data_IF_109633892253
#
_entry.id   IF_109633892253
#
_cell.length_a   1.000
_cell.length_b   1.000
_cell.length_c   1.000
_cell.angle_alpha   90.00
_cell.angle_beta   90.00
_cell.angle_gamma   90.00
#
_symmetry.space_group_name_H-M   'P 1'
#
loop_
_entity.id
_entity.type
_entity.pdbx_description
1 polymer ?
#
# COMPACT_ATOMS: atom_id res chain seq x y z
N UNK A 1 45.43 -48.68 50.58
CA UNK A 1 44.87 -47.49 50.97
C UNK A 1 45.56 -45.91 50.37
N UNK A 2 45.11 -44.67 50.14
CA UNK A 2 45.66 -43.65 49.65
C UNK A 2 46.06 -42.99 48.01
N UNK A 3 44.78 -43.52 47.21
CA UNK A 3 44.46 -43.11 46.21
C UNK A 3 43.20 -42.42 45.70
N UNK A 4 42.40 -42.78 46.69
CA UNK A 4 40.91 -42.17 46.21
C UNK A 4 40.26 -40.80 46.77
N UNK A 5 40.82 -40.53 47.30
CA UNK A 5 40.56 -39.06 48.05
C UNK A 5 40.29 -37.38 47.27
N UNK A 6 41.14 -37.52 46.20
CA UNK A 6 41.85 -36.67 45.32
C UNK A 6 40.91 -36.17 43.94
N UNK A 7 40.29 -36.83 43.96
CA UNK A 7 39.24 -36.95 42.52
C UNK A 7 37.71 -36.07 43.29
N UNK A 8 37.28 -36.27 44.20
CA UNK A 8 36.30 -35.32 44.44
C UNK A 8 36.00 -34.04 44.80
N UNK A 9 36.95 -33.32 44.63
CA UNK A 9 36.95 -31.78 44.51
C UNK A 9 37.13 -31.23 42.68
N UNK A 10 36.69 -31.65 42.02
CA UNK A 10 37.08 -31.34 40.50
C UNK A 10 35.30 -31.22 40.36
N UNK A 11 34.54 -31.83 40.78
CA UNK A 11 32.70 -31.80 40.30
C UNK A 11 31.62 -30.48 40.77
N UNK A 12 32.60 -29.51 40.95
CA UNK A 12 31.67 -28.10 41.13
C UNK A 12 30.79 -28.11 39.71
N UNK A 13 29.61 -28.59 39.62
CA UNK A 13 28.60 -28.15 38.21
C UNK A 13 29.06 -26.49 38.91
N UNK A 14 29.30 -26.44 36.74
CA UNK A 14 29.59 -24.82 36.83
C UNK A 14 27.98 -24.33 37.39
N UNK A 15 27.85 -24.03 38.07
CA UNK A 15 26.49 -23.58 38.39
C UNK A 15 26.93 -22.11 38.11
N UNK A 16 25.75 -21.49 37.02
CA UNK A 16 26.24 -19.96 36.19
C UNK A 16 25.63 -19.21 37.23
N UNK A 17 26.77 -18.30 37.90
CA UNK A 17 26.54 -17.27 39.06
C UNK A 17 25.78 -16.43 37.89
N UNK A 18 24.43 -16.14 38.38
CA UNK A 18 23.89 -15.68 37.88
C UNK A 18 24.07 -14.14 38.54
N UNK A 19 24.54 -13.09 38.02
CA UNK A 19 24.27 -11.72 38.72
C UNK A 19 23.88 -10.45 37.98
N UNK A 20 22.67 -10.52 38.96
CA UNK A 20 21.78 -9.23 39.11
C UNK A 20 22.89 -7.75 39.17
N UNK A 21 23.10 -6.89 38.37
CA UNK A 21 23.61 -5.45 38.65
C UNK A 21 22.08 -4.90 39.12
N UNK A 22 22.04 -4.19 40.39
CA UNK A 22 21.00 -3.21 40.15
C UNK A 22 21.33 -2.13 40.00
N UNK A 23 21.10 -1.08 39.04
CA UNK A 23 21.64 0.74 38.83
C UNK A 23 20.77 1.35 39.26
N UNK A 24 21.14 2.18 40.23
CA UNK A 24 20.16 3.32 40.84
C UNK A 24 20.33 4.54 40.18
N UNK A 25 21.34 4.79 39.74
CA UNK A 25 21.56 6.11 38.79
C UNK A 25 22.17 5.95 37.32
N UNK A 26 22.23 6.94 36.33
CA UNK A 26 22.21 6.29 35.19
C UNK A 26 23.95 6.31 34.91
N UNK A 27 23.80 5.10 34.07
CA UNK A 27 25.14 4.67 33.26
C UNK A 27 25.68 5.94 32.28
N UNK A 28 26.86 6.60 32.91
CA UNK A 28 28.04 7.77 32.12
C UNK A 28 28.83 6.54 31.11
N UNK A 29 28.47 6.71 30.29
CA UNK A 29 29.70 5.89 29.65
C UNK A 29 30.56 7.60 28.82
N UNK A 30 31.75 7.99 29.38
CA UNK A 30 32.57 9.23 29.70
C UNK A 30 33.77 8.42 29.03
N UNK A 31 34.21 7.55 28.49
CA UNK A 31 35.65 6.90 27.67
C UNK A 31 36.20 8.21 26.52
N UNK A 32 37.02 8.62 27.26
CA UNK A 32 38.25 9.35 26.39
C UNK A 32 37.72 9.11 24.71
N UNK A 33 38.20 7.56 24.31
CA UNK A 33 38.29 6.84 23.20
C UNK A 33 36.52 6.10 23.10
N UNK A 34 35.98 6.72 22.10
CA UNK A 34 34.66 6.08 21.44
C UNK A 34 34.52 4.68 21.63
N UNK A 35 35.24 3.99 21.37
CA UNK A 35 34.74 2.30 21.57
C UNK A 35 34.91 2.14 23.21
N UNK A 36 34.85 2.85 24.03
CA UNK A 36 35.26 2.89 25.38
C UNK A 36 33.61 3.11 25.89
N UNK A 37 33.22 3.52 25.13
CA UNK A 37 31.77 4.45 25.36
C UNK A 37 30.44 3.81 24.87
N UNK A 38 30.71 1.94 25.63
CA UNK A 38 29.28 0.95 24.62
C UNK A 38 29.46 -0.03 25.91
N UNK A 39 28.22 -0.49 25.57
CA UNK A 39 27.57 -1.73 26.39
C UNK A 39 27.92 -2.60 25.37
N UNK A 40 29.24 -3.89 25.00
CA UNK A 40 29.19 -4.78 24.76
C UNK A 40 28.63 -5.99 25.08
N UNK A 41 28.45 -7.19 24.03
CA UNK A 41 27.79 -8.61 25.07
C UNK A 41 26.44 -8.49 25.05
N UNK A 42 25.66 -7.57 24.89
CA UNK A 42 24.21 -7.68 25.29
C UNK A 42 24.00 -8.91 24.06
N UNK A 43 23.37 -9.88 24.01
CA UNK A 43 22.53 -10.78 23.05
C UNK A 43 21.54 -10.77 22.71
N UNK A 44 20.98 -11.53 21.79
CA UNK A 44 19.60 -11.35 20.94
C UNK A 44 18.74 -11.74 22.44
N UNK A 45 17.52 -11.01 22.23
CA UNK A 45 16.37 -10.99 23.57
C UNK A 45 15.76 -12.28 23.31
N UNK A 46 15.40 -13.38 23.85
CA UNK A 46 14.71 -14.49 24.25
C UNK A 46 13.63 -14.33 24.32
N UNK A 47 13.33 -13.24 25.49
CA UNK A 47 12.27 -13.13 25.76
C UNK A 47 12.00 -11.52 25.73
N UNK A 48 10.68 -11.36 25.89
CA UNK A 48 10.44 -9.85 25.88
C UNK A 48 10.64 -8.56 27.21
N UNK A 49 11.16 -9.18 28.13
CA UNK A 49 11.73 -8.13 29.39
C UNK A 49 12.99 -8.14 28.86
N UNK A 50 13.94 -9.12 27.80
CA UNK A 50 14.99 -8.69 27.47
C UNK A 50 15.47 -7.40 27.04
N UNK A 51 16.83 -6.97 27.76
CA UNK A 51 17.17 -5.88 26.96
C UNK A 51 17.73 -5.76 25.26
N UNK A 52 17.29 -4.91 25.05
CA UNK A 52 17.53 -4.92 23.01
C UNK A 52 18.94 -4.46 22.87
N UNK A 53 19.45 -5.49 21.91
CA UNK A 53 20.55 -4.59 21.61
C UNK A 53 20.45 -3.68 19.60
N UNK A 54 21.18 -2.98 19.23
CA UNK A 54 21.33 -2.17 18.36
C UNK A 54 21.32 -3.12 17.39
N UNK A 55 21.37 -3.97 16.64
CA UNK A 55 21.27 -5.16 15.52
C UNK A 55 20.20 -5.08 15.39
N UNK A 56 19.00 -5.86 16.53
CA UNK A 56 18.26 -6.38 16.66
C UNK A 56 17.22 -5.75 16.54
N UNK A 57 17.49 -4.03 17.66
CA UNK A 57 16.41 -3.00 17.01
C UNK A 57 16.45 -2.71 15.55
N UNK A 58 17.48 -2.43 15.02
CA UNK A 58 17.50 -1.82 13.52
C UNK A 58 17.18 -2.90 12.34
N UNK A 59 17.38 -4.28 12.33
CA UNK A 59 16.84 -5.25 11.87
C UNK A 59 15.29 -5.39 11.69
N UNK A 60 14.47 -4.87 12.74
CA UNK A 60 12.88 -5.01 13.66
C UNK A 60 12.60 -6.60 13.20
N UNK A 61 13.95 -7.28 13.98
CA UNK A 61 13.89 -8.45 14.28
C UNK A 61 12.48 -9.55 15.01
N UNK A 62 12.28 -8.58 15.94
CA UNK A 62 11.27 -9.13 17.37
C UNK A 62 9.63 -8.73 16.87
N UNK A 63 9.83 -7.73 15.88
CA UNK A 63 8.27 -7.02 15.07
C UNK A 63 8.20 -8.00 13.50
N UNK A 64 8.64 -8.54 12.84
CA UNK A 64 8.96 -8.76 11.62
C UNK A 64 8.46 -10.29 11.74
N UNK A 65 7.33 -10.71 11.04
CA UNK A 65 7.07 -12.02 10.44
C UNK A 65 6.76 -12.55 9.00
N UNK A 66 6.68 -14.22 8.69
CA UNK A 66 6.32 -14.39 7.70
C UNK A 66 4.71 -14.91 8.20
N UNK A 67 3.51 -14.86 6.91
CA UNK A 67 2.26 -15.57 6.86
C UNK A 67 2.73 -16.64 6.30
N UNK A 68 2.59 -17.72 7.02
CA UNK A 68 2.59 -18.69 6.82
C UNK A 68 1.07 -19.67 6.16
N UNK A 69 -0.18 -19.19 6.73
CA UNK A 69 -1.19 -19.34 6.41
C UNK A 69 -1.79 -19.27 5.12
N UNK A 70 -3.44 -19.22 4.77
CA UNK A 70 -3.40 -18.93 3.92
C UNK A 70 -3.60 -17.27 3.23
N UNK A 71 -4.78 -17.31 2.15
CA UNK A 71 -5.00 -15.59 1.48
C UNK A 71 -5.63 -14.80 2.48
N UNK A 72 -6.79 -15.11 3.21
CA UNK A 72 -7.26 -14.63 4.06
C UNK A 72 -7.71 -15.33 6.08
N UNK A 73 -6.56 -16.21 5.91
CA UNK A 73 -6.16 -16.86 7.18
C UNK A 73 -4.78 -16.86 7.65
N UNK A 74 -4.57 -15.84 8.37
CA UNK A 74 -3.12 -15.43 7.97
C UNK A 74 -2.19 -16.13 9.62
N UNK A 75 -1.46 -16.51 9.31
CA UNK A 75 -0.47 -17.33 10.26
C UNK A 75 0.75 -17.14 10.96
N UNK A 76 1.15 -16.19 11.78
CA UNK A 76 2.32 -15.12 12.05
C UNK A 76 3.27 -15.49 13.31
N UNK A 77 4.43 -15.79 13.75
CA UNK A 77 4.86 -16.50 14.58
C UNK A 77 5.87 -15.37 14.86
N UNK A 78 6.12 -14.82 15.44
CA UNK A 78 7.69 -13.66 16.07
C UNK A 78 8.24 -14.20 17.17
N UNK A 79 9.95 -14.34 16.72
CA UNK A 79 10.25 -14.02 17.93
C UNK A 79 11.08 -13.12 18.59
N UNK A 80 11.01 -13.32 19.88
CA UNK A 80 10.84 -13.90 21.09
C UNK A 80 9.24 -14.05 20.89
N UNK A 81 8.59 -15.61 20.94
CA UNK A 81 6.75 -15.87 21.13
C UNK A 81 6.23 -14.59 22.40
N UNK A 82 5.23 -14.56 21.67
CA UNK A 82 4.44 -13.29 22.33
C UNK A 82 3.93 -13.60 23.67
N UNK A 83 3.78 -12.49 24.72
CA UNK A 83 3.27 -13.38 26.13
C UNK A 83 1.79 -13.74 25.67
N UNK A 84 0.70 -14.25 26.61
CA UNK A 84 -0.42 -14.90 26.38
C UNK A 84 -0.96 -13.36 26.05
N UNK A 85 -1.00 -12.36 26.29
CA UNK A 85 -1.91 -10.90 25.68
C UNK A 85 -1.23 -9.93 25.08
N UNK A 86 -2.02 -9.57 23.88
CA UNK A 86 -1.44 -8.73 23.36
C UNK A 86 -2.04 -7.33 23.94
N UNK A 87 -0.85 -6.23 23.77
CA UNK A 87 -1.46 -4.94 24.73
C UNK A 87 -1.47 -3.93 23.58
N UNK A 88 -2.99 -3.03 23.27
CA UNK A 88 -3.18 -2.11 22.29
C UNK A 88 -1.95 -1.23 21.90
N UNK A 89 -1.73 -1.12 20.31
CA UNK A 89 -0.56 -0.10 20.28
C UNK A 89 0.46 -0.93 19.91
N UNK A 90 0.29 -2.56 20.18
CA UNK A 90 1.18 -3.27 19.52
C UNK A 90 1.45 -2.97 17.98
N UNK A 91 2.95 -2.67 17.62
CA UNK A 91 3.30 -2.75 15.84
C UNK A 91 4.19 -3.98 15.18
N UNK A 92 3.56 -4.77 14.10
CA UNK A 92 3.90 -5.51 13.99
C UNK A 92 4.23 -5.26 12.38
N UNK A 93 4.84 -6.28 11.41
CA UNK A 93 5.60 -6.16 10.00
C UNK A 93 5.18 -7.86 9.87
N UNK A 94 4.56 -7.82 8.96
CA UNK A 94 4.20 -9.10 8.18
C UNK A 94 4.24 -8.89 6.81
N UNK A 95 4.88 -10.04 6.00
CA UNK A 95 5.65 -10.35 4.90
C UNK A 95 4.40 -11.51 4.26
N UNK A 96 2.86 -10.97 3.45
CA UNK A 96 2.16 -11.52 2.89
C UNK A 96 2.75 -12.84 1.63
N UNK A 97 1.96 -13.95 1.99
CA UNK A 97 2.11 -15.10 0.92
C UNK A 97 1.23 -14.89 0.19
N UNK A 98 0.27 -14.97 0.08
CA UNK A 98 -1.14 -14.55 -1.21
C UNK A 98 -1.77 -13.73 -0.85
N UNK A 99 -2.18 -12.83 -2.10
CA UNK A 99 -3.23 -12.00 -2.27
C UNK A 99 -4.49 -12.41 -1.18
N UNK A 100 -5.08 -11.50 -0.90
CA UNK A 100 -6.05 -11.91 -0.04
C UNK A 100 -7.18 -11.54 -1.27
N UNK A 101 -8.29 -12.30 -0.84
CA UNK A 101 -9.80 -12.14 -1.53
C UNK A 101 -10.90 -11.95 -1.08
N UNK A 102 -10.90 -11.50 0.27
CA UNK A 102 -12.00 -11.01 1.01
C UNK A 102 -11.41 -11.03 2.99
N UNK A 103 -12.27 -10.95 3.54
CA UNK A 103 -11.77 -10.44 5.07
C UNK A 103 -10.66 -11.19 5.42
N UNK A 104 -9.91 -10.87 6.00
CA UNK A 104 -8.67 -11.16 6.54
C UNK A 104 -8.49 -11.35 8.22
N UNK A 105 -8.61 -12.85 8.91
CA UNK A 105 -7.87 -12.70 10.19
C UNK A 105 -6.57 -13.55 10.27
N UNK A 106 -6.12 -13.07 11.81
CA UNK A 106 -4.80 -12.79 11.95
C UNK A 106 -4.54 -13.87 12.94
N UNK A 107 -3.97 -15.01 13.14
CA UNK A 107 -3.22 -15.65 14.85
C UNK A 107 -1.62 -15.00 14.46
N UNK A 108 -1.75 -14.50 15.48
CA UNK A 108 0.10 -14.12 16.47
C UNK A 108 0.40 -15.20 17.28
N UNK A 109 1.28 -15.66 17.10
CA UNK A 109 1.67 -16.99 18.09
C UNK A 109 0.68 -17.99 18.61
N UNK A 110 0.24 -17.86 17.85
CA UNK A 110 -1.35 -18.92 18.38
C UNK A 110 -1.95 -18.43 18.81
N UNK A 111 -2.46 -17.02 19.09
CA UNK A 111 -2.78 -16.00 20.15
C UNK A 111 -4.41 -15.01 18.91
N UNK A 112 -5.17 -15.65 18.76
CA UNK A 112 -6.08 -15.06 18.01
C UNK A 112 -7.46 -15.83 17.95
N UNK A 113 -8.12 -15.64 16.21
CA UNK A 113 -7.80 -14.88 15.67
C UNK A 113 -8.14 -13.40 15.48
N UNK A 114 -7.92 -12.58 15.04
CA UNK A 114 -7.86 -11.20 15.71
C UNK A 114 -8.26 -10.47 13.69
N UNK A 115 -9.28 -9.75 13.35
CA UNK A 115 -9.70 -9.27 12.14
C UNK A 115 -8.58 -8.38 12.31
N UNK A 116 -7.88 -8.22 10.96
CA UNK A 116 -7.56 -7.66 9.98
C UNK A 116 -8.16 -6.43 9.34
N UNK A 117 -8.51 -5.25 9.34
CA UNK A 117 -9.10 -4.29 9.07
C UNK A 117 -8.37 -2.95 8.36
N UNK A 118 -8.91 -2.55 7.31
CA UNK A 118 -8.34 -1.24 6.46
C UNK A 118 -8.63 -0.01 7.40
N UNK A 119 -9.09 1.05 6.68
CA UNK A 119 -9.55 2.30 6.94
C UNK A 119 -10.76 2.20 7.23
N UNK A 120 -11.02 2.77 8.46
CA UNK A 120 -12.52 2.90 9.54
C UNK A 120 -13.29 1.82 9.85
N UNK A 121 -12.25 0.99 10.02
CA UNK A 121 -12.53 -0.61 10.84
C UNK A 121 -13.06 -1.24 10.20
N UNK A 122 -13.41 -1.42 8.20
CA UNK A 122 -13.51 -2.13 7.38
C UNK A 122 -12.96 -3.47 7.30
N UNK A 123 -13.74 -4.38 7.22
CA UNK A 123 -13.07 -5.66 6.58
C UNK A 123 -11.86 -5.66 5.17
N UNK A 124 -10.85 -6.00 4.63
CA UNK A 124 -10.19 -6.04 3.80
C UNK A 124 -11.37 -6.68 2.72
N UNK A 125 -11.29 -5.82 1.06
CA UNK A 125 -11.91 -6.46 0.05
C UNK A 125 -10.58 -7.50 -0.44
N UNK A 126 -11.37 -8.09 -1.28
CA UNK A 126 -10.53 -9.09 -2.26
C UNK A 126 -9.33 -8.14 -2.79
N UNK A 127 -8.16 -8.83 -3.09
CA UNK A 127 -6.50 -7.97 -3.41
C UNK A 127 -6.24 -6.59 -3.16
N UNK A 128 -6.82 -5.94 -1.94
CA UNK A 128 -6.56 -4.95 -1.23
C UNK A 128 -5.31 -5.15 -0.67
N UNK A 129 -4.49 -6.11 -0.16
CA UNK A 129 -3.26 -6.83 -0.12
C UNK A 129 -2.48 -8.01 -0.98
N UNK A 130 -1.55 -7.57 -1.41
CA UNK A 130 -0.66 -8.05 -2.61
C UNK A 130 0.30 -9.31 -1.79
N UNK A 131 0.17 -10.67 -3.01
CA UNK A 131 1.24 -11.64 -2.68
C UNK A 131 2.51 -10.80 -2.42
N UNK A 132 3.68 -11.11 -1.41
CA UNK A 132 4.99 -10.33 -1.03
C UNK A 132 5.36 -9.58 -0.85
N UNK A 133 3.76 -8.73 -0.41
CA UNK A 133 3.96 -7.23 -0.03
C UNK A 133 4.38 -7.19 2.10
N UNK A 134 4.98 -6.46 2.05
CA UNK A 134 4.92 -6.19 3.62
C UNK A 134 4.18 -5.19 4.41
N UNK A 135 3.54 -5.59 5.34
CA UNK A 135 2.19 -4.92 5.58
C UNK A 135 2.81 -4.44 7.09
N UNK A 136 2.57 -3.26 7.68
CA UNK A 136 2.40 -2.68 9.18
C UNK A 136 1.04 -2.74 9.52
N UNK A 137 0.87 -3.27 10.53
CA UNK A 137 -0.15 -3.76 11.49
C UNK A 137 -0.19 -3.30 13.16
N UNK A 138 -0.89 -2.34 13.09
CA UNK A 138 -1.25 -2.43 14.76
C UNK A 138 -2.06 -2.80 15.26
N UNK A 139 -2.03 -2.97 16.27
CA UNK A 139 -3.49 -3.40 17.03
C UNK A 139 -3.88 -2.82 18.29
N UNK A 140 -5.57 -2.53 18.02
CA UNK A 140 -6.22 -1.81 18.47
C UNK A 140 -6.41 -1.96 20.13
N UNK A 141 -6.52 -3.25 20.09
CA UNK A 141 -7.12 -4.38 21.68
C UNK A 141 -8.59 -5.03 20.97
N UNK A 142 -8.93 -4.72 19.76
CA UNK A 142 -9.55 -5.74 19.22
C UNK A 142 -9.37 -6.44 17.86
N UNK A 143 -8.73 -5.62 16.99
CA UNK A 143 -8.60 -6.15 15.79
C UNK A 143 -7.38 -5.41 15.55
N UNK A 144 -6.47 -5.71 14.23
CA UNK A 144 -5.23 -4.86 13.74
C UNK A 144 -5.63 -4.24 12.04
N UNK A 145 -5.26 -3.09 12.67
CA UNK A 145 -5.50 -1.74 11.63
C UNK A 145 -4.08 -2.04 10.76
N UNK A 146 -4.79 -1.92 9.74
CA UNK A 146 -3.82 -2.62 8.59
C UNK A 146 -3.59 -0.47 7.48
N UNK A 147 -2.76 0.09 7.69
CA UNK A 147 -1.83 1.01 7.07
C UNK A 147 -1.40 0.96 5.75
N UNK A 148 -1.80 0.54 4.99
CA UNK A 148 -1.21 0.21 3.69
C UNK A 148 -1.17 1.71 2.85
N UNK A 149 0.09 1.58 1.67
CA UNK A 149 -0.21 2.62 1.05
C UNK A 149 -1.63 2.62 0.14
N UNK A 150 -2.86 4.19 0.29
CA UNK A 150 -3.50 3.74 -0.52
C UNK A 150 -3.72 3.18 -1.71
N UNK A 151 -4.41 1.86 -1.21
CA UNK A 151 -4.48 1.34 -2.89
C UNK A 151 -5.22 2.11 -3.89
N UNK A 152 -4.10 2.34 -4.79
CA UNK A 152 -5.03 3.25 -6.20
C UNK A 152 -5.89 1.87 -6.67
N UNK A 153 -6.13 1.07 -6.59
CA UNK A 153 -7.47 0.51 -6.87
C UNK A 153 -8.21 1.74 -6.88
N UNK A 154 -8.19 2.90 -7.36
CA UNK A 154 -9.14 3.88 -8.18
C UNK A 154 -10.65 3.46 -8.08
N UNK A 155 -11.68 3.66 -8.08
CA UNK A 155 -12.96 3.55 -8.31
C UNK A 155 -13.16 3.00 -9.01
N UNK A 156 -13.86 1.79 -9.51
CA UNK A 156 -14.23 1.18 -10.58
C UNK A 156 -14.55 2.15 -11.53
N UNK A 157 -14.41 2.03 -13.06
CA UNK A 157 -14.37 2.91 -13.92
C UNK A 157 -15.73 2.24 -14.18
N UNK A 158 -16.78 3.88 -14.09
CA UNK A 158 -18.55 3.93 -15.07
C UNK A 158 -18.39 3.29 -15.83
N UNK A 159 -19.92 2.44 -15.87
CA UNK A 159 -20.31 1.57 -17.11
C UNK A 159 -19.98 1.94 -18.24
N UNK A 160 -19.62 0.97 -19.57
CA UNK A 160 -19.08 1.99 -20.61
C UNK A 160 -17.67 2.85 -20.49
N UNK A 161 -17.18 2.67 -19.76
CA UNK A 161 -15.33 3.43 -19.62
C UNK A 161 -14.35 1.98 -19.05
N UNK A 162 -13.39 2.50 -19.46
CA UNK A 162 -11.92 1.86 -19.28
C UNK A 162 -11.09 2.41 -18.38
N UNK A 163 -10.47 1.69 -17.58
CA UNK A 163 -8.84 2.58 -17.01
C UNK A 163 -7.97 2.66 -17.34
N UNK A 164 -7.83 3.89 -18.42
CA UNK A 164 -6.18 3.90 -18.63
C UNK A 164 -5.12 4.24 -18.23
N UNK A 165 -5.48 4.27 -16.81
CA UNK A 165 -4.36 4.44 -15.43
C UNK A 165 -5.29 4.54 -14.36
N UNK A 166 -3.91 4.51 -13.12
CA UNK A 166 -4.91 5.05 -11.63
C UNK A 166 -5.65 6.01 -11.43
N UNK A 167 -5.67 6.79 -12.37
CA UNK A 167 -5.83 8.27 -12.17
C UNK A 167 -7.27 8.82 -12.97
N UNK A 168 -7.77 7.88 -13.72
CA UNK A 168 -9.10 7.96 -14.87
C UNK A 168 -9.19 7.29 -15.74
N UNK A 169 -10.83 7.26 -15.83
CA UNK A 169 -11.46 6.44 -17.41
C UNK A 169 -11.78 6.54 -18.46
N UNK A 170 -11.59 6.45 -19.48
CA UNK A 170 -12.63 6.95 -20.86
C UNK A 170 -13.66 6.36 -20.68
N UNK A 171 -14.73 6.60 -21.79
CA UNK A 171 -15.28 5.85 -22.67
C UNK A 171 -14.69 5.40 -23.63
N UNK A 172 -15.31 3.91 -23.73
CA UNK A 172 -14.40 3.23 -24.80
C UNK A 172 -14.92 3.46 -25.91
N UNK A 173 -16.31 3.84 -26.03
CA UNK A 173 -16.71 4.32 -27.00
C UNK A 173 -17.01 5.38 -27.84
N UNK A 174 -16.60 6.49 -28.27
CA UNK A 174 -17.06 7.27 -29.19
C UNK A 174 -18.59 8.01 -28.73
N UNK A 175 -18.81 8.92 -28.83
CA UNK A 175 -19.98 9.71 -28.77
C UNK A 175 -20.38 10.18 -30.03
N UNK A 176 -21.62 10.86 -30.36
CA UNK A 176 -22.23 11.43 -31.53
C UNK A 176 -21.63 13.37 -31.54
N UNK A 177 -21.76 13.26 -32.70
CA UNK A 177 -21.40 14.56 -32.88
C UNK A 177 -22.29 15.76 -31.93
N UNK A 178 -21.60 16.40 -31.29
CA UNK A 178 -22.11 17.63 -30.51
C UNK A 178 -21.70 18.97 -30.55
N UNK A 179 -22.34 19.99 -30.54
CA UNK A 179 -21.23 21.63 -30.30
C UNK A 179 -21.02 21.39 -29.04
N UNK A 180 -19.59 22.21 -28.50
CA UNK A 180 -18.85 22.10 -27.62
C UNK A 180 -19.85 21.99 -26.17
N UNK A 181 -20.41 22.77 -25.85
CA UNK A 181 -20.90 23.61 -24.57
C UNK A 181 -21.82 21.79 -24.17
N UNK A 182 -22.93 21.92 -25.12
CA UNK A 182 -23.82 20.46 -24.50
C UNK A 182 -22.91 19.19 -24.47
N UNK A 183 -21.91 18.84 -25.19
CA UNK A 183 -20.87 17.58 -25.08
C UNK A 183 -20.40 18.00 -23.86
N UNK A 184 -19.50 19.10 -23.31
CA UNK A 184 -19.21 19.40 -21.85
C UNK A 184 -20.37 19.24 -21.10
N UNK A 185 -21.73 19.41 -21.19
CA UNK A 185 -22.86 19.23 -20.42
C UNK A 185 -22.89 18.05 -19.96
N UNK A 186 -23.04 16.98 -21.37
CA UNK A 186 -23.61 15.84 -20.80
C UNK A 186 -22.36 15.47 -20.40
N UNK A 187 -20.83 15.53 -20.41
CA UNK A 187 -20.24 14.67 -19.62
C UNK A 187 -20.23 15.23 -18.28
N UNK A 188 -20.75 16.24 -17.89
CA UNK A 188 -20.94 16.87 -16.20
C UNK A 188 -21.75 15.84 -16.08
N UNK A 189 -23.24 16.03 -16.68
CA UNK A 189 -24.32 15.15 -16.43
C UNK A 189 -24.09 13.47 -15.84
N UNK A 190 -23.15 13.19 -16.44
CA UNK A 190 -22.59 11.80 -15.93
C UNK A 190 -21.73 11.53 -15.09
N UNK A 191 -21.27 12.87 -14.80
CA UNK A 191 -20.07 13.04 -13.67
C UNK A 191 -18.67 13.14 -13.70
N UNK A 192 -18.92 13.58 -15.36
CA UNK A 192 -17.43 13.22 -15.91
C UNK A 192 -17.05 14.62 -16.20
N UNK A 193 -16.32 14.54 -17.08
CA UNK A 193 -15.73 16.09 -18.31
C UNK A 193 -15.27 15.43 -19.31
N UNK A 194 -15.43 16.80 -20.18
CA UNK A 194 -14.52 16.07 -21.47
C UNK A 194 -12.82 15.71 -20.95
N UNK A 195 -12.47 14.48 -21.82
CA UNK A 195 -11.07 14.06 -21.70
C UNK A 195 -10.54 15.57 -22.14
N UNK A 196 -9.14 16.06 -21.55
CA UNK A 196 -8.19 16.49 -21.63
C UNK A 196 -7.70 15.92 -22.81
N UNK A 197 -7.10 16.48 -23.63
CA UNK A 197 -5.64 16.14 -24.92
C UNK A 197 -4.30 15.53 -24.18
N UNK A 198 -3.97 15.46 -22.78
CA UNK A 198 -3.38 14.43 -22.34
C UNK A 198 -3.53 13.27 -21.98
N UNK A 199 -5.19 13.50 -21.59
CA UNK A 199 -5.62 12.10 -21.35
C UNK A 199 -6.59 11.23 -22.17
N UNK A 200 -6.74 12.10 -23.25
CA UNK A 200 -7.29 11.45 -24.86
C UNK A 200 -6.11 10.79 -25.60
N UNK A 201 -4.91 11.40 -25.37
CA UNK A 201 -3.78 11.48 -26.54
C UNK A 201 -3.32 9.80 -25.64
N UNK A 202 -3.28 9.64 -24.58
CA UNK A 202 -2.57 8.02 -23.78
C UNK A 202 -3.38 7.43 -23.86
N UNK A 203 -4.54 7.84 -23.77
CA UNK A 203 -5.84 6.10 -24.25
C UNK A 203 -5.45 6.11 -25.42
N UNK A 204 -5.62 7.16 -26.58
CA UNK A 204 -5.38 6.57 -27.81
C UNK A 204 -4.15 5.99 -28.32
N UNK A 205 -3.05 6.02 -27.85
CA UNK A 205 -1.65 5.74 -27.69
C UNK A 205 -1.42 3.91 -27.23
N UNK A 206 -2.97 3.65 -26.38
CA UNK A 206 -3.06 2.68 -25.57
C UNK A 206 -4.55 2.01 -26.02
N UNK A 207 -4.79 2.34 -27.05
CA UNK A 207 -6.35 1.78 -27.36
C UNK A 207 -6.47 -0.17 -28.09
N UNK A 208 -5.41 0.02 -28.77
CA UNK A 208 -5.19 -1.84 -28.72
C UNK A 208 -5.35 -2.59 -27.34
N UNK A 209 -4.77 -2.03 -26.36
CA UNK A 209 -4.22 -2.84 -24.99
C UNK A 209 -5.34 -2.19 -24.16
N UNK A 210 -6.50 -1.31 -24.73
CA UNK A 210 -7.35 -1.05 -23.96
C UNK A 210 -9.01 -1.44 -24.74
N UNK A 211 -8.77 -2.12 -25.37
CA UNK A 211 -10.07 -2.42 -26.64
C UNK A 211 -11.04 -1.43 -26.81
N UNK A 212 -9.99 -0.15 -26.69
CA UNK A 212 -11.22 1.33 -27.27
C UNK A 212 -10.80 1.03 -28.97
N UNK A 213 -12.17 1.38 -29.39
CA UNK A 213 -11.91 1.24 -31.26
C UNK A 213 -12.26 2.92 -31.29
N UNK A 214 -11.77 3.43 -32.58
CA UNK A 214 -12.49 4.36 -33.29
C UNK A 214 -11.88 5.86 -32.41
N UNK A 215 -10.71 5.57 -31.91
CA UNK A 215 -10.01 7.22 -31.44
C UNK A 215 -8.61 7.95 -32.42
N UNK A 216 -8.87 7.29 -33.82
CA UNK A 216 -8.43 8.14 -34.95
C UNK A 216 -9.70 8.21 -36.15
N UNK A 217 -9.76 8.81 -36.69
CA UNK A 217 -10.77 9.19 -38.35
C UNK A 217 -11.32 10.10 -37.98
N UNK A 218 -12.01 10.45 -37.02
CA UNK A 218 -12.88 11.29 -36.69
C UNK A 218 -12.10 12.59 -35.43
N UNK A 219 -12.61 13.73 -35.93
CA UNK A 219 -12.17 15.21 -35.10
C UNK A 219 -13.17 15.09 -33.57
N UNK A 220 -12.56 14.73 -32.22
CA UNK A 220 -12.93 14.76 -31.21
C UNK A 220 -12.94 15.92 -29.98
N UNK A 221 -14.08 16.52 -29.51
CA UNK A 221 -13.27 17.60 -28.38
C UNK A 221 -12.69 17.42 -27.25
N UNK A 222 -11.87 18.20 -26.86
CA UNK A 222 -11.46 18.30 -25.72
C UNK A 222 -11.72 19.28 -24.90
N UNK A 223 -12.01 18.91 -23.41
CA UNK A 223 -11.39 20.47 -22.89
C UNK A 223 -10.36 21.01 -22.18
N UNK A 224 -9.87 21.22 -23.51
CA UNK A 224 -8.43 22.29 -23.65
C UNK A 224 -8.93 23.12 -24.35
N UNK A 225 -8.76 24.75 -23.75
CA UNK A 225 -8.46 25.87 -24.54
C UNK A 225 -7.78 26.30 -25.34
N UNK A 226 -8.12 27.17 -26.67
CA UNK A 226 -7.34 27.40 -27.25
C UNK A 226 -7.05 28.19 -27.20
N UNK A 227 -5.81 29.33 -27.91
CA UNK A 227 -4.90 30.52 -27.89
C UNK A 227 -6.27 31.78 -28.58
N UNK A 228 -7.39 31.48 -28.43
CA UNK A 228 -8.00 32.19 -29.38
C UNK A 228 -9.85 32.54 -28.82
N UNK A 229 -9.91 33.46 -28.86
CA UNK A 229 -11.43 33.49 -28.62
C UNK A 229 -12.49 32.88 -29.33
N UNK A 230 -13.36 31.94 -28.28
CA UNK A 230 -14.44 31.21 -28.67
C UNK A 230 -13.76 29.45 -29.53
N UNK A 231 -12.41 29.42 -29.11
CA UNK A 231 -11.93 28.27 -29.76
C UNK A 231 -11.32 27.31 -28.40
N UNK A 232 -12.01 25.40 -28.96
CA UNK A 232 -11.47 24.64 -28.26
C UNK A 232 -10.49 23.81 -29.11
N UNK A 233 -10.24 23.54 -28.27
CA UNK A 233 -9.10 22.18 -29.08
C UNK A 233 -9.66 20.46 -29.49
N UNK A 234 -9.60 20.45 -30.56
CA UNK A 234 -10.06 19.29 -31.20
C UNK A 234 -8.91 18.19 -31.50
N UNK A 235 -9.03 16.80 -31.69
CA UNK A 235 -7.82 16.02 -31.62
C UNK A 235 -8.60 14.53 -32.57
N UNK A 236 -7.18 13.75 -33.03
CA UNK A 236 -7.69 12.43 -33.30
C UNK A 236 -8.05 12.32 -34.87
N UNK A 237 -8.22 13.30 -35.96
CA UNK A 237 -8.62 13.45 -37.31
C UNK A 237 -7.76 11.81 -38.04
N UNK A 238 -6.54 12.16 -37.89
CA UNK A 238 -5.66 11.19 -38.64
C UNK A 238 -4.69 10.15 -37.82
N UNK A 239 -4.40 10.64 -36.44
CA UNK A 239 -3.57 10.21 -35.93
C UNK A 239 -3.39 10.48 -34.18
N UNK A 240 -3.19 9.84 -33.30
CA UNK A 240 -3.19 10.31 -31.47
C UNK A 240 -2.40 11.44 -31.41
N UNK A 241 -1.58 12.13 -32.27
CA UNK A 241 -0.59 13.27 -32.10
C UNK A 241 -1.24 14.56 -32.94
N UNK A 242 -2.62 14.02 -33.47
CA UNK A 242 -2.75 15.21 -34.79
C UNK A 242 -4.01 15.86 -33.20
N UNK A 243 -3.86 17.08 -33.64
CA UNK A 243 -4.50 18.22 -33.14
C UNK A 243 -4.43 19.68 -33.71
N UNK A 244 -5.91 19.91 -33.40
CA UNK A 244 -6.02 21.51 -33.88
C UNK A 244 -7.03 22.03 -33.51
N UNK A 245 -7.66 23.20 -33.54
CA UNK A 245 -8.76 24.24 -33.07
C UNK A 245 -9.70 24.59 -33.96
N UNK A 246 -10.94 24.78 -33.04
CA UNK A 246 -12.39 24.60 -33.63
C UNK A 246 -12.92 25.68 -32.76
N UNK A 247 -14.09 26.34 -33.68
CA UNK A 247 -15.28 27.82 -33.03
C UNK A 247 -16.08 26.25 -31.85
N UNK A 248 -16.31 26.96 -30.99
CA UNK A 248 -17.14 26.15 -30.41
C UNK A 248 -18.74 26.55 -30.23
N UNK A 249 -18.70 27.73 -31.03
CA UNK A 249 -20.30 28.18 -31.71
C UNK A 249 -20.31 28.02 -33.20
N UNK A 250 -21.28 27.43 -33.93
CA UNK A 250 -22.03 28.17 -35.33
C UNK A 250 -21.68 27.68 -36.34
N UNK A 251 -20.68 26.16 -36.27
CA UNK A 251 -20.37 25.78 -37.37
C UNK A 251 -20.02 24.36 -37.37
N UNK A 252 -19.33 23.64 -36.61
CA UNK A 252 -19.42 21.65 -37.06
C UNK A 252 -19.35 21.58 -35.79
N UNK A 253 -20.22 20.49 -35.26
CA UNK A 253 -20.26 19.56 -33.90
C UNK A 253 -19.41 18.13 -33.89
N UNK A 254 -18.56 18.00 -33.43
CA UNK A 254 -17.58 17.33 -33.19
C UNK A 254 -17.98 16.17 -32.09
N UNK A 255 -17.59 14.78 -32.60
CA UNK A 255 -17.24 14.03 -31.21
C UNK A 255 -16.77 14.23 -30.67
N UNK A 256 -17.24 12.90 -29.56
CA UNK A 256 -16.65 13.65 -28.16
C UNK A 256 -16.85 12.03 -27.26
N UNK A 257 -15.64 11.83 -26.20
CA UNK A 257 -15.55 11.24 -25.21
C UNK A 257 -15.69 11.76 -23.73
N UNK A 258 -16.13 11.20 -22.44
CA UNK A 258 -16.03 12.06 -21.35
C UNK A 258 -14.95 10.62 -20.72
N UNK A 259 -14.40 11.97 -20.01
CA UNK A 259 -13.41 11.52 -18.76
C UNK A 259 -13.89 11.46 -17.17
N UNK A 260 -13.58 10.55 -16.50
CA UNK A 260 -13.61 10.38 -15.52
C UNK A 260 -12.60 10.13 -14.44
N UNK A 261 -12.48 11.42 -13.32
CA UNK A 261 -11.88 11.04 -12.32
C UNK A 261 -11.67 9.49 -11.77
N UNK A 262 -11.32 8.95 -10.99
CA UNK A 262 -10.67 8.02 -10.57
C UNK A 262 -10.41 8.79 -8.92
N UNK A 263 -11.43 9.64 -8.41
CA UNK A 263 -11.19 10.12 -7.26
C UNK A 263 -10.93 9.16 -6.32
N UNK A 264 -10.27 9.19 -5.07
CA UNK A 264 -10.31 8.67 -4.21
C UNK A 264 -11.45 8.49 -4.13
N UNK A 265 -12.23 7.37 -2.98
CA UNK A 265 -13.91 7.38 -2.33
C UNK A 265 -13.31 8.50 -1.27
N UNK A 266 -14.42 9.34 -1.15
CA UNK A 266 -14.17 10.56 -0.58
C UNK A 266 -15.50 9.78 0.41
N UNK A 267 -15.36 9.86 1.72
CA UNK A 267 -16.31 9.31 2.67
C UNK A 267 -17.40 9.09 2.92
#
# INVERSE_FOLDING_TARGET
MNKLLLFALLALPALGVRAQITIDRAILLEGTDPSDRQIEGIPDPTQWDDALNSRTAGLQLMRYGMNTGSANSWVVDLPPPLPDTLPPGSEILVRVSAANTGAVDLTLNGIGPFAVVGRMARPLDSAEVQAGAIVRLLFDGEAFQWHGPLSFAGRDCPAGTVPVNERYCIESTIRDTAHFAPAAITCGDLGGRLCSWGEWYRACTLAGNLGITDMVGQWEWTNNTANGDMLARVVGFASCTQANTSQIEGFIPRNYRCCFDRKEATP
#
